data_IF_795135914880
#
_entry.id   IF_795135914880
#
_cell.length_a   1.000
_cell.length_b   1.000
_cell.length_c   1.000
_cell.angle_alpha   90.00
_cell.angle_beta   90.00
_cell.angle_gamma   90.00
#
_symmetry.space_group_name_H-M   'P 1'
#
loop_
_entity.id
_entity.type
_entity.pdbx_description
1 polymer ?
#
# COMPACT_ATOMS: atom_id res chain seq x y z
N UNK A 1 -1.31 -26.02 22.75
CA UNK A 1 -1.74 -24.69 23.32
C UNK A 1 -1.68 -23.78 21.48
N UNK A 2 -2.92 -22.93 21.46
CA UNK A 2 -3.01 -22.24 20.25
C UNK A 2 -2.29 -20.91 20.31
N UNK A 3 -1.77 -20.77 19.62
CA UNK A 3 -1.07 -19.60 19.42
C UNK A 3 -2.03 -18.39 19.36
N UNK A 4 -2.51 -17.64 19.79
CA UNK A 4 -3.22 -16.60 19.62
C UNK A 4 -2.52 -15.10 18.83
N UNK A 5 -2.73 -15.13 17.53
CA UNK A 5 -1.95 -14.45 16.50
C UNK A 5 -2.04 -12.84 17.56
N UNK A 6 -0.70 -12.68 17.44
CA UNK A 6 -0.67 -11.19 18.08
C UNK A 6 -1.78 -9.58 17.20
N UNK A 7 -2.43 -9.11 17.92
CA UNK A 7 -3.37 -7.77 17.16
C UNK A 7 -2.31 -7.18 16.25
N UNK A 8 -2.86 -6.52 15.27
CA UNK A 8 -2.30 -5.80 14.11
C UNK A 8 -2.22 -4.83 15.29
N UNK A 9 -1.00 -3.56 14.97
CA UNK A 9 -0.86 -2.33 15.23
C UNK A 9 -2.28 -1.36 14.94
N UNK A 10 -2.42 -0.35 16.02
CA UNK A 10 -3.40 0.29 15.27
C UNK A 10 -3.01 1.67 14.35
N UNK A 11 -4.05 1.89 13.32
CA UNK A 11 -3.52 2.67 12.28
C UNK A 11 -4.45 3.81 11.86
N UNK A 12 -4.69 5.05 11.72
CA UNK A 12 -5.74 5.27 11.39
C UNK A 12 -5.42 6.18 9.59
N UNK A 13 -6.59 6.27 9.22
CA UNK A 13 -6.64 7.22 8.62
C UNK A 13 -6.89 9.01 8.14
N UNK A 14 -6.21 9.43 8.07
CA UNK A 14 -6.29 11.51 7.74
C UNK A 14 -5.68 11.56 6.49
N UNK A 15 -5.77 12.82 6.23
CA UNK A 15 -5.55 14.02 5.57
C UNK A 15 -3.85 13.67 5.22
N UNK A 16 -3.14 13.40 4.43
CA UNK A 16 -1.98 13.29 3.97
C UNK A 16 -1.24 14.99 3.28
N UNK A 17 0.06 15.21 3.97
CA UNK A 17 0.53 16.17 3.38
C UNK A 17 1.48 15.31 1.94
N UNK A 18 1.58 14.32 1.70
CA UNK A 18 1.79 13.69 0.56
C UNK A 18 0.58 13.90 -0.47
N UNK A 19 -0.14 13.15 -0.39
CA UNK A 19 -1.30 13.25 -1.69
C UNK A 19 -2.63 12.69 -1.02
N UNK A 20 -4.25 13.39 -0.62
CA UNK A 20 -4.96 13.05 -0.50
C UNK A 20 -5.31 12.81 0.94
N UNK A 21 -5.95 11.14 1.28
CA UNK A 21 -5.63 10.75 2.16
C UNK A 21 -4.51 9.57 2.72
N UNK A 22 -4.12 10.05 3.94
CA UNK A 22 -2.94 8.57 4.08
C UNK A 22 -2.83 7.36 5.30
N UNK A 23 -2.26 6.76 5.26
CA UNK A 23 -2.66 5.93 6.95
C UNK A 23 -1.16 6.19 7.37
N UNK A 24 -1.59 6.54 9.07
CA UNK A 24 -0.62 7.13 9.98
C UNK A 24 -0.28 6.09 11.07
N UNK A 25 0.35 5.79 11.82
CA UNK A 25 1.06 5.41 13.12
C UNK A 25 -0.02 5.76 14.38
N UNK A 26 -0.87 5.09 14.92
CA UNK A 26 -1.60 5.22 15.95
C UNK A 26 -0.79 5.07 17.09
N UNK A 27 0.42 4.28 17.18
CA UNK A 27 0.95 4.00 18.32
C UNK A 27 2.26 3.64 17.58
N UNK A 28 3.40 3.57 18.32
CA UNK A 28 4.88 2.97 17.87
C UNK A 28 5.01 1.69 17.81
N UNK A 29 4.89 1.26 16.29
CA UNK A 29 5.46 -0.14 15.33
C UNK A 29 6.58 -0.66 15.67
N UNK A 30 7.43 -1.35 16.24
CA UNK A 30 8.69 -2.24 15.96
C UNK A 30 9.00 -2.54 14.25
N UNK A 31 10.21 -2.52 14.21
CA UNK A 31 10.61 -2.85 12.91
C UNK A 31 10.45 -4.48 12.76
N UNK A 32 10.11 -4.62 11.36
CA UNK A 32 9.96 -6.14 10.76
C UNK A 32 8.00 -6.81 11.14
N UNK A 33 7.18 -5.72 12.10
CA UNK A 33 5.70 -5.83 12.31
C UNK A 33 4.89 -6.06 11.12
N UNK A 34 4.46 -7.32 10.85
CA UNK A 34 3.23 -6.96 9.91
C UNK A 34 1.98 -5.80 10.42
N UNK A 35 2.13 -4.79 9.74
CA UNK A 35 0.78 -3.82 10.28
C UNK A 35 -0.64 -4.15 9.75
N UNK A 36 -0.68 -4.43 8.48
CA UNK A 36 -2.29 -4.89 7.59
C UNK A 36 -1.84 -5.35 6.65
N UNK A 37 -2.73 -6.03 5.69
CA UNK A 37 -2.60 -6.93 4.43
C UNK A 37 -3.27 -5.58 3.40
N UNK A 38 -2.56 -6.02 2.27
CA UNK A 38 -3.67 -4.86 0.83
C UNK A 38 -4.62 -5.91 0.52
N UNK A 39 -5.53 -5.21 1.17
CA UNK A 39 -6.92 -5.91 0.81
C UNK A 39 -7.19 -6.12 -0.76
N UNK A 40 -8.64 -6.48 -0.80
CA UNK A 40 -9.72 -6.06 -2.15
C UNK A 40 -9.49 -7.37 -3.02
N UNK A 41 -10.28 -7.26 -4.06
CA UNK A 41 -10.58 -8.25 -5.08
C UNK A 41 -9.81 -9.24 -5.71
N UNK A 42 -9.82 -10.32 -5.25
CA UNK A 42 -8.34 -11.01 -5.99
C UNK A 42 -8.81 -11.19 -7.24
N UNK A 43 -8.06 -10.79 -8.86
CA UNK A 43 -8.40 -10.52 -9.80
C UNK A 43 -7.47 -11.25 -10.53
N UNK A 44 -7.79 -12.20 -11.82
CA UNK A 44 -6.56 -12.33 -12.66
C UNK A 44 -6.52 -10.90 -13.52
N UNK A 45 -4.89 -11.67 -13.95
CA UNK A 45 -4.07 -10.12 -14.63
C UNK A 45 -4.70 -9.50 -16.19
N UNK A 46 -5.06 -10.98 -16.18
CA UNK A 46 -5.97 -10.85 -17.94
C UNK A 46 -6.56 -10.07 -17.97
N UNK A 47 -7.78 -9.15 -16.58
CA UNK A 47 -9.29 -8.97 -16.49
C UNK A 47 -8.96 -7.79 -16.00
N UNK A 48 -7.46 -7.65 -15.51
CA UNK A 48 -7.63 -6.07 -14.55
C UNK A 48 -6.73 -5.20 -15.25
N UNK A 49 -6.43 -5.22 -16.95
CA UNK A 49 -5.62 -4.16 -17.15
C UNK A 49 -6.75 -3.30 -17.48
N UNK A 50 -8.47 -3.52 -18.22
CA UNK A 50 -9.19 -2.61 -17.86
C UNK A 50 -9.39 -1.62 -17.01
N UNK A 51 -9.70 -2.25 -15.61
CA UNK A 51 -9.90 -1.86 -14.28
C UNK A 51 -8.89 -0.66 -14.20
N UNK A 52 -7.21 -1.26 -14.44
CA UNK A 52 -6.14 -0.52 -13.74
C UNK A 52 -5.81 0.66 -14.96
N UNK A 53 -6.33 0.88 -16.14
CA UNK A 53 -6.15 2.23 -17.05
C UNK A 53 -7.30 2.96 -16.53
N UNK A 54 -8.70 1.92 -16.05
CA UNK A 54 -9.55 3.51 -15.66
C UNK A 54 -9.32 4.27 -14.19
N UNK A 55 -8.59 2.99 -13.07
CA UNK A 55 -7.94 3.64 -11.77
C UNK A 55 -7.15 4.79 -12.25
N UNK A 56 -6.05 4.59 -13.32
CA UNK A 56 -4.90 5.40 -13.95
C UNK A 56 -5.20 6.84 -14.70
N UNK A 57 -6.47 6.98 -15.49
CA UNK A 57 -7.10 7.78 -15.59
C UNK A 57 -7.62 9.02 -14.85
N UNK A 58 -8.18 8.53 -13.16
CA UNK A 58 -8.49 8.97 -12.06
C UNK A 58 -7.45 9.27 -11.49
N UNK A 59 -6.53 9.16 -11.41
CA UNK A 59 -5.13 9.93 -10.69
C UNK A 59 -5.27 8.40 -9.67
N UNK A 60 -5.70 7.09 -9.76
CA UNK A 60 -5.39 6.08 -8.57
C UNK A 60 -5.26 4.95 -8.63
N UNK A 61 -4.20 4.34 -8.36
CA UNK A 61 -3.46 2.89 -8.28
C UNK A 61 -4.11 2.07 -7.07
N UNK A 62 -4.83 1.57 -7.16
CA UNK A 62 -5.98 0.58 -6.58
C UNK A 62 -5.14 -0.79 -6.97
N UNK A 63 -4.25 -0.98 -8.12
CA UNK A 63 -4.12 -2.70 -8.58
C UNK A 63 -2.80 -2.97 -7.87
N UNK A 64 -3.05 -4.03 -7.00
CA UNK A 64 -1.52 -4.04 -6.74
C UNK A 64 -1.44 -6.03 -7.15
N UNK A 65 -0.18 -5.82 -8.09
CA UNK A 65 -0.01 -7.38 -8.69
C UNK A 65 0.93 -8.47 -7.90
N UNK A 66 0.14 -9.62 -7.68
CA UNK A 66 0.67 -10.56 -6.72
C UNK A 66 1.86 -10.92 -7.64
N UNK A 67 1.68 -11.58 -8.74
CA UNK A 67 2.25 -12.63 -9.25
C UNK A 67 1.93 -12.77 -10.74
N UNK A 68 2.38 -13.09 -11.69
CA UNK A 68 2.02 -13.39 -13.33
C UNK A 68 0.70 -13.85 -13.29
N UNK A 69 -0.20 -13.89 -12.54
CA UNK A 69 -1.74 -14.65 -12.20
C UNK A 69 -2.95 -13.85 -12.03
N UNK A 70 -2.00 -12.98 -10.73
CA UNK A 70 -3.05 -12.41 -9.81
C UNK A 70 -2.67 -10.96 -9.62
N UNK A 71 -3.81 -9.90 -9.07
CA UNK A 71 -3.44 -8.94 -8.69
C UNK A 71 -4.98 -8.98 -7.64
N UNK A 72 -4.91 -7.91 -6.36
CA UNK A 72 -5.58 -7.93 -5.90
C UNK A 72 -5.99 -5.93 -5.81
N UNK A 73 -7.26 -5.96 -6.34
CA UNK A 73 -8.21 -4.64 -6.68
C UNK A 73 -8.96 -3.82 -5.52
N UNK A 74 -8.21 -2.96 -4.95
CA UNK A 74 -8.79 -2.54 -3.53
C UNK A 74 -10.03 -1.54 -3.51
N UNK A 75 -10.22 -1.28 -4.91
CA UNK A 75 -11.33 -0.43 -5.14
C UNK A 75 -12.59 -1.61 -4.72
N UNK A 76 -12.13 -2.66 -4.74
CA UNK A 76 -13.33 -3.57 -4.46
C UNK A 76 -13.40 -4.28 -3.38
N UNK A 77 -13.91 -4.37 -1.94
CA UNK A 77 -13.71 -4.97 -1.20
C UNK A 77 -12.39 -4.78 -0.28
N UNK A 78 -11.71 -3.14 -0.82
CA UNK A 78 -10.50 -3.25 0.15
C UNK A 78 -10.24 -2.42 1.66
N UNK A 79 -9.48 -2.43 2.35
CA UNK A 79 -9.39 -1.89 3.79
C UNK A 79 -8.61 -0.66 3.43
N UNK A 80 -8.25 -0.21 4.78
CA UNK A 80 -7.96 1.53 4.67
C UNK A 80 -5.96 1.04 4.59
N UNK A 81 -5.29 0.21 3.77
CA UNK A 81 -4.08 -0.22 3.27
C UNK A 81 -4.34 0.35 1.91
N UNK A 82 -5.49 0.87 1.11
CA UNK A 82 -5.02 1.27 -0.16
C UNK A 82 -5.08 2.63 -0.20
N UNK A 83 -5.36 3.35 0.94
CA UNK A 83 -4.38 5.01 1.55
C UNK A 83 -2.84 5.20 1.90
N UNK A 84 -2.50 3.93 2.05
CA UNK A 84 -1.52 4.16 2.10
C UNK A 84 -0.33 4.42 1.00
N UNK A 85 -0.13 6.09 1.17
CA UNK A 85 0.98 6.65 -0.02
C UNK A 85 2.46 5.79 -0.46
N UNK A 86 2.78 6.10 -1.63
CA UNK A 86 4.42 5.82 -2.02
C UNK A 86 5.12 7.20 -1.77
N UNK A 87 6.34 6.33 -0.90
CA UNK A 87 7.35 7.06 -1.06
C UNK A 87 8.55 6.72 -1.81
N UNK A 88 9.23 6.93 -2.08
CA UNK A 88 10.95 6.90 -2.34
C UNK A 88 11.78 6.31 -1.41
N UNK A 89 11.27 6.83 -0.19
CA UNK A 89 12.10 6.61 0.66
C UNK A 89 11.09 6.36 1.98
N UNK A 90 10.70 5.04 1.24
CA UNK A 90 9.62 4.46 2.56
C UNK A 90 9.92 4.15 4.11
N UNK A 91 8.83 4.09 4.87
CA UNK A 91 9.30 3.26 6.23
C UNK A 91 8.76 1.77 5.89
N UNK A 92 8.24 1.03 4.97
CA UNK A 92 7.11 0.10 5.26
C UNK A 92 7.85 -0.93 4.10
N UNK A 93 7.55 -1.89 3.89
CA UNK A 93 7.91 -2.53 2.58
C UNK A 93 6.82 -3.81 2.81
N UNK A 94 6.23 -4.53 1.65
CA UNK A 94 5.40 -5.03 1.20
C UNK A 94 6.31 -6.62 1.06
N UNK A 95 5.49 -7.88 1.83
CA UNK A 95 5.87 -9.38 1.41
C UNK A 95 4.32 -10.08 1.39
N UNK A 96 4.52 -10.87 -0.17
CA UNK A 96 3.50 -11.81 -0.56
C UNK A 96 3.80 -13.05 0.06
N UNK A 97 2.82 -13.62 0.50
CA UNK A 97 2.50 -14.67 1.29
C UNK A 97 1.35 -15.63 0.73
N UNK A 98 1.60 -16.68 -0.23
CA UNK A 98 0.84 -16.99 -1.30
C UNK A 98 0.01 -15.78 -2.12
N UNK A 99 -1.06 -15.47 -1.38
CA UNK A 99 -2.30 -14.79 -2.03
C UNK A 99 -2.45 -13.20 -1.14
N UNK A 100 -1.80 -13.48 0.09
CA UNK A 100 -1.80 -12.24 0.89
C UNK A 100 -1.07 -10.90 0.56
N UNK A 101 -0.83 -10.10 0.42
CA UNK A 101 -0.07 -8.59 0.08
C UNK A 101 0.17 -8.28 1.87
N UNK A 102 0.81 -8.29 2.70
CA UNK A 102 1.20 -8.09 3.82
C UNK A 102 2.44 -6.33 4.03
N UNK A 103 1.71 -6.01 4.73
CA UNK A 103 2.94 -4.50 4.39
C UNK A 103 3.40 -4.60 5.87
N UNK A 104 4.39 -4.05 6.16
CA UNK A 104 5.42 -4.49 7.30
C UNK A 104 6.50 -3.11 7.14
N UNK A 105 6.59 -2.85 8.98
CA UNK A 105 7.52 -1.60 9.24
C UNK A 105 9.10 -1.93 8.84
N UNK A 106 9.82 -1.42 7.86
CA UNK A 106 10.99 -2.04 7.49
C UNK A 106 12.27 -0.99 8.56
N UNK A 107 11.30 -0.13 9.62
CA UNK A 107 12.06 0.57 10.81
C UNK A 107 11.36 0.59 11.84
N UNK A 108 11.64 1.03 12.84
CA UNK A 108 10.79 1.47 13.87
C UNK A 108 10.16 2.45 13.34
N UNK A 109 8.99 2.79 13.49
CA UNK A 109 8.27 3.53 13.01
C UNK A 109 7.45 4.62 14.54
N UNK A 110 7.69 5.75 14.84
CA UNK A 110 7.28 6.46 15.65
C UNK A 110 5.25 6.87 15.77
N UNK A 111 4.26 6.81 17.06
CA UNK A 111 3.19 7.27 16.42
C UNK A 111 3.32 8.87 16.11
N UNK A 112 1.92 9.00 14.83
CA UNK A 112 2.00 9.68 14.67
C UNK A 112 2.61 9.95 13.31
N UNK A 113 3.85 9.17 12.88
CA UNK A 113 4.09 8.91 11.41
C UNK A 113 3.39 8.73 10.34
N UNK A 114 3.20 9.39 9.51
CA UNK A 114 2.61 8.30 7.78
C UNK A 114 3.10 7.17 7.14
N UNK A 115 2.69 6.04 7.31
CA UNK A 115 2.54 5.01 6.54
C UNK A 115 3.25 5.33 5.01
N UNK A 116 4.46 4.73 5.03
CA UNK A 116 4.51 4.81 3.15
C UNK A 116 5.34 3.12 2.78
N UNK A 117 5.28 2.90 1.47
CA UNK A 117 5.61 2.01 0.79
C UNK A 117 6.40 2.36 -0.69
N UNK A 118 7.14 1.90 -1.63
CA UNK A 118 7.45 1.44 -2.74
C UNK A 118 6.62 0.68 -3.29
N UNK A 119 5.67 1.60 -4.28
CA UNK A 119 4.87 1.00 -4.86
C UNK A 119 4.99 -0.11 -5.67
N UNK A 120 6.54 0.26 -6.81
CA UNK A 120 7.12 -0.13 -7.46
C UNK A 120 6.46 -0.89 -8.39
N UNK A 121 5.61 0.01 -9.24
CA UNK A 121 4.67 0.21 -10.22
C UNK A 121 5.57 -0.69 -11.39
N UNK A 122 5.01 -1.45 -12.50
CA UNK A 122 6.18 -1.66 -13.60
C UNK A 122 5.05 -1.26 -14.75
N UNK A 123 5.19 -1.08 -15.94
CA UNK A 123 4.67 -0.26 -16.81
C UNK A 123 5.25 0.79 -17.56
N UNK A 124 4.04 1.59 -18.12
CA UNK A 124 4.31 2.69 -18.35
C UNK A 124 3.83 3.56 -17.00
N UNK A 125 4.71 4.78 -16.48
CA UNK A 125 4.92 5.31 -15.37
C UNK A 125 4.05 6.63 -15.67
N UNK A 126 2.91 6.61 -15.46
CA UNK A 126 2.23 8.14 -15.95
C UNK A 126 1.89 9.10 -14.83
N UNK A 127 1.61 8.76 -13.43
CA UNK A 127 1.40 9.50 -12.28
C UNK A 127 2.59 10.03 -11.44
N UNK A 128 2.32 11.27 -11.52
CA UNK A 128 3.82 12.12 -10.68
C UNK A 128 3.81 11.17 -9.84
N UNK A 129 5.07 11.53 -9.12
CA UNK A 129 5.35 10.97 -7.76
C UNK A 129 5.56 12.66 -6.50
N UNK A 130 4.81 11.97 -5.38
CA UNK A 130 4.52 13.19 -4.54
C UNK A 130 5.26 12.94 -3.24
N UNK A 131 5.98 12.26 -3.31
CA UNK A 131 6.18 11.54 -1.65
C UNK A 131 7.32 13.26 -1.11
N UNK A 132 7.63 14.10 -1.55
CA UNK A 132 8.21 15.19 -1.58
C UNK A 132 8.32 16.33 -2.72
N UNK A 133 8.20 17.35 -1.77
CA UNK A 133 8.16 18.85 -2.93
C UNK A 133 8.92 18.37 -4.15
N UNK A 134 8.99 18.51 -5.52
CA UNK A 134 9.72 18.22 -6.75
C UNK A 134 10.50 17.28 -6.64
N UNK A 135 9.60 15.86 -6.77
CA UNK A 135 10.57 14.46 -6.17
C UNK A 135 10.51 14.57 -8.43
N UNK A 136 11.20 13.85 -8.52
CA UNK A 136 11.29 13.76 -10.14
C UNK A 136 10.63 12.32 -10.90
N UNK A 137 10.28 11.55 -9.86
CA UNK A 137 9.64 10.34 -10.55
C UNK A 137 7.80 10.55 -10.51
N UNK A 138 8.24 9.33 -11.18
CA UNK A 138 6.34 8.67 -12.00
C UNK A 138 6.64 7.39 -11.54
N UNK A 139 4.65 6.81 -10.84
CA UNK A 139 4.21 6.20 -10.56
C UNK A 139 3.72 5.56 -11.67
#
# INVERSE_FOLDING_TARGET
>A
MRHRPLPLPNIIRRRSRVHGFGVFAAQPIPKNTRIIDYAGELVRNDQSEAREERYLAEGCIWMFRINRRWSRDAAVGGNIARFINHSCRPNCWFEVVDKTIWIRASRRIRAGEELTYDYATVGERTIPCRCRPGCPNKL
#
